data_IF_803207529387
#
_entry.id   IF_803207529387
#
_cell.length_a   1.000
_cell.length_b   1.000
_cell.length_c   1.000
_cell.angle_alpha   90.00
_cell.angle_beta   90.00
_cell.angle_gamma   90.00
#
_symmetry.space_group_name_H-M   'P 1'
#
loop_
_entity.id
_entity.type
_entity.pdbx_description
1 polymer ?
#
# COMPACT_ATOMS: atom_id res chain seq x y z
N UNK A 1 -2.95 -10.95 32.35
CA UNK A 1 -2.27 -10.84 31.01
C UNK A 1 -0.95 -11.66 30.81
N UNK A 2 -1.05 -12.26 30.07
CA UNK A 2 0.64 -13.02 29.42
C UNK A 2 1.68 -12.76 28.83
N UNK A 3 2.81 -12.01 29.40
CA UNK A 3 3.31 -11.32 28.14
C UNK A 3 3.87 -12.11 27.00
N UNK A 4 4.28 -13.33 27.47
CA UNK A 4 4.96 -14.69 26.99
C UNK A 4 3.52 -14.37 25.41
N UNK A 5 2.68 -14.05 25.63
CA UNK A 5 1.43 -13.90 23.95
C UNK A 5 1.97 -13.10 23.33
N UNK A 6 1.96 -11.72 24.11
CA UNK A 6 2.65 -10.38 23.40
C UNK A 6 3.66 -10.78 22.85
N UNK A 7 4.58 -11.32 23.38
CA UNK A 7 5.97 -11.51 22.44
C UNK A 7 6.01 -12.31 21.55
N UNK A 8 5.40 -13.62 21.54
CA UNK A 8 4.62 -14.39 20.55
C UNK A 8 3.90 -13.52 19.19
N UNK A 9 3.31 -12.63 19.28
CA UNK A 9 2.39 -11.70 18.59
C UNK A 9 3.40 -10.85 17.96
N UNK A 10 4.36 -10.04 18.54
CA UNK A 10 5.27 -9.27 17.94
C UNK A 10 5.83 -9.46 16.37
N UNK A 11 6.27 -10.70 16.34
CA UNK A 11 6.69 -11.20 14.98
C UNK A 11 5.94 -11.09 13.70
N UNK A 12 4.95 -11.66 13.85
CA UNK A 12 3.01 -11.80 13.25
C UNK A 12 3.14 -10.09 12.70
N UNK A 13 3.31 -9.44 13.91
CA UNK A 13 2.67 -7.87 13.58
C UNK A 13 3.74 -6.63 12.64
N UNK A 14 5.47 -7.59 13.11
CA UNK A 14 6.79 -7.34 12.26
C UNK A 14 6.47 -7.19 10.57
N UNK A 15 6.20 -8.93 10.51
CA UNK A 15 5.60 -9.15 8.99
C UNK A 15 4.72 -8.57 8.35
N UNK A 16 3.71 -8.36 8.92
CA UNK A 16 2.36 -7.66 8.67
C UNK A 16 2.43 -5.83 8.51
N UNK A 17 3.61 -5.63 9.32
CA UNK A 17 3.44 -4.33 9.40
C UNK A 17 4.92 -3.96 7.93
N UNK A 18 5.71 -4.70 7.68
CA UNK A 18 6.48 -4.84 6.74
C UNK A 18 5.47 -4.72 4.96
N UNK A 19 4.90 -5.48 5.03
CA UNK A 19 4.37 -5.84 3.65
C UNK A 19 3.37 -4.01 3.76
N UNK A 20 2.27 -3.72 4.76
CA UNK A 20 1.71 -2.39 4.67
C UNK A 20 2.95 -1.47 4.60
N UNK A 21 3.97 -1.86 5.26
CA UNK A 21 5.02 -0.69 4.69
C UNK A 21 5.44 -0.63 3.13
N UNK A 22 5.12 -1.57 2.48
CA UNK A 22 5.22 -1.35 0.93
C UNK A 22 3.67 -0.48 0.16
N UNK A 23 2.51 -0.49 1.07
CA UNK A 23 1.36 -0.09 0.75
C UNK A 23 1.81 1.01 0.78
N UNK A 24 2.28 1.56 2.53
CA UNK A 24 2.78 2.83 2.96
C UNK A 24 3.44 3.93 2.26
N UNK A 25 4.42 3.57 1.44
CA UNK A 25 5.02 4.04 0.91
C UNK A 25 4.71 4.63 -0.56
N UNK A 26 3.47 3.48 -1.35
CA UNK A 26 2.28 4.12 -2.12
C UNK A 26 1.86 5.15 -2.10
N UNK A 27 1.06 5.14 -0.48
CA UNK A 27 0.46 6.13 0.17
C UNK A 27 0.92 7.76 0.38
N UNK A 28 2.50 7.63 0.65
CA UNK A 28 3.58 8.47 0.94
C UNK A 28 3.96 8.99 -0.13
N UNK A 29 3.76 8.77 -1.02
CA UNK A 29 4.00 8.93 -2.85
C UNK A 29 3.31 10.16 -3.11
N UNK A 30 1.19 9.64 -3.40
CA UNK A 30 0.48 10.54 -3.71
C UNK A 30 0.22 11.85 -2.58
N UNK A 31 0.04 11.09 -1.25
CA UNK A 31 -0.35 12.00 -0.42
C UNK A 31 0.32 12.94 0.34
N UNK A 32 2.00 12.95 0.30
CA UNK A 32 2.96 13.66 0.18
C UNK A 32 4.15 14.47 -0.16
N UNK A 33 4.37 13.37 -1.23
CA UNK A 33 5.12 13.98 -2.72
C UNK A 33 4.25 14.47 -3.23
N UNK A 34 2.91 14.43 -3.96
CA UNK A 34 2.09 14.60 -5.38
C UNK A 34 0.93 15.55 -4.11
N UNK A 35 0.83 15.41 -2.85
CA UNK A 35 -0.20 16.25 -2.31
C UNK A 35 -1.48 16.04 -3.00
N UNK A 36 -2.05 15.02 -3.10
CA UNK A 36 -2.83 14.37 -3.83
C UNK A 36 -3.40 13.16 -3.06
N UNK A 37 -5.01 13.43 -2.63
CA UNK A 37 -5.57 12.68 -1.35
C UNK A 37 -6.20 11.64 -2.44
N UNK A 38 -5.53 10.17 -2.85
CA UNK A 38 -6.03 8.76 -3.57
C UNK A 38 -6.80 8.31 -2.56
N UNK A 39 -8.16 8.70 -2.86
CA UNK A 39 -8.61 7.13 -2.20
C UNK A 39 -9.15 5.61 -3.52
N UNK A 40 -8.35 5.97 -4.38
CA UNK A 40 -8.22 5.02 -5.32
C UNK A 40 -7.31 3.55 -4.31
N UNK A 41 -6.77 3.81 -3.59
CA UNK A 41 -5.74 2.94 -2.39
C UNK A 41 -6.38 1.33 -2.13
N UNK A 42 -7.69 1.93 -1.70
CA UNK A 42 -8.75 0.76 -0.55
C UNK A 42 -9.04 -0.28 -2.11
N UNK A 43 -9.52 0.28 -3.12
CA UNK A 43 -9.48 -0.56 -4.06
C UNK A 43 -9.08 -1.38 -4.86
N UNK A 44 -7.21 -0.95 -5.10
CA UNK A 44 -5.48 -1.26 -6.16
C UNK A 44 -5.26 -2.25 -5.09
N UNK A 45 -5.67 -1.73 -3.70
CA UNK A 45 -5.09 -3.25 -2.90
C UNK A 45 -5.58 -4.45 -2.56
N UNK A 46 -6.88 -3.69 -3.12
CA UNK A 46 -7.97 -5.38 -3.32
C UNK A 46 -8.16 -6.15 -4.78
N UNK A 47 -7.66 -5.22 -5.66
CA UNK A 47 -7.26 -5.47 -7.19
C UNK A 47 -5.80 -6.33 -7.15
N UNK A 48 -4.97 -5.76 -6.26
CA UNK A 48 -3.80 -6.31 -6.46
C UNK A 48 -3.57 -7.68 -5.62
N UNK A 49 -4.64 -7.82 -4.38
CA UNK A 49 -4.98 -9.37 -4.08
C UNK A 49 -5.56 -10.31 -4.95
N UNK A 50 -6.59 -9.55 -5.47
CA UNK A 50 -7.51 -10.51 -6.68
C UNK A 50 -6.64 -10.88 -7.80
N UNK A 51 -5.91 -10.15 -8.20
CA UNK A 51 -4.87 -10.49 -9.69
C UNK A 51 -4.37 -11.85 -8.96
N UNK A 52 -3.40 -11.56 -8.18
CA UNK A 52 -2.60 -12.49 -7.83
C UNK A 52 -2.96 -13.91 -7.32
N UNK A 53 -3.97 -13.69 -6.48
CA UNK A 53 -4.31 -15.12 -6.16
C UNK A 53 -4.87 -15.62 -7.19
N UNK A 54 -6.03 -15.36 -7.99
CA UNK A 54 -6.59 -15.32 -9.08
C UNK A 54 -5.53 -16.78 -10.62
N UNK A 55 -4.24 -15.66 -10.54
CA UNK A 55 -3.54 -15.99 -11.58
C UNK A 55 -2.46 -17.10 -10.94
N UNK A 56 -2.29 -17.16 -9.54
CA UNK A 56 -1.53 -18.54 -8.82
C UNK A 56 -2.43 -19.59 -9.05
N UNK A 57 -3.72 -19.50 -8.66
CA UNK A 57 -5.09 -20.65 -8.88
C UNK A 57 -4.62 -20.94 -10.10
N UNK A 58 -4.44 -20.50 -11.46
CA UNK A 58 -4.13 -20.64 -12.92
C UNK A 58 -2.81 -21.23 -12.66
N UNK A 59 -2.01 -21.68 -11.81
CA UNK A 59 -0.86 -22.32 -12.16
C UNK A 59 0.09 -21.50 -12.87
N UNK A 60 0.25 -19.84 -12.40
CA UNK A 60 1.21 -18.91 -12.98
C UNK A 60 1.88 -18.99 -11.74
N UNK A 61 3.45 -18.53 -12.00
CA UNK A 61 4.56 -18.53 -11.00
C UNK A 61 3.90 -17.59 -10.37
N UNK A 62 4.41 -17.31 -9.08
CA UNK A 62 4.05 -15.50 -7.78
C UNK A 62 4.86 -15.08 -8.56
N UNK A 63 6.08 -14.79 -8.97
CA UNK A 63 6.50 -13.45 -9.34
C UNK A 63 5.61 -12.74 -10.39
N UNK A 64 5.21 -14.04 -11.81
CA UNK A 64 4.63 -13.56 -12.50
C UNK A 64 3.19 -12.74 -12.29
N UNK A 65 2.43 -13.51 -11.01
CA UNK A 65 1.32 -12.76 -10.57
C UNK A 65 1.53 -11.33 -9.73
N UNK A 66 2.41 -11.31 -9.00
CA UNK A 66 2.64 -10.05 -8.57
C UNK A 66 3.11 -9.09 -10.07
N UNK A 67 3.83 -9.09 -10.60
CA UNK A 67 4.20 -8.50 -11.62
C UNK A 67 2.31 -7.76 -12.42
N UNK A 68 1.96 -8.74 -12.51
CA UNK A 68 0.35 -8.54 -13.00
C UNK A 68 0.09 -7.64 -12.16
N UNK A 69 -0.27 -7.75 -10.77
CA UNK A 69 -0.97 -7.37 -9.82
C UNK A 69 -0.60 -5.91 -9.91
N UNK A 70 0.68 -5.72 -9.84
CA UNK A 70 1.15 -3.91 -10.30
C UNK A 70 1.03 -3.71 -11.19
N UNK A 71 0.86 -4.14 -12.25
CA UNK A 71 0.87 -3.73 -13.49
C UNK A 71 -1.72 -3.03 -13.47
N UNK A 72 -2.02 -3.72 -13.27
CA UNK A 72 -2.68 -3.53 -13.39
C UNK A 72 -3.55 -2.73 -11.90
N UNK A 73 -2.87 -2.49 -10.86
CA UNK A 73 -2.77 -1.33 -10.12
C UNK A 73 -2.19 -0.17 -10.80
N UNK A 74 -1.21 -0.45 -11.51
CA UNK A 74 -0.65 0.97 -12.19
C UNK A 74 -1.93 1.80 -13.32
N UNK A 75 -2.65 0.79 -13.56
CA UNK A 75 -3.90 0.65 -14.95
C UNK A 75 -5.05 1.64 -13.86
N UNK A 76 -5.14 1.37 -12.43
CA UNK A 76 -5.79 1.52 -11.77
C UNK A 76 -6.26 2.95 -11.57
N UNK A 77 -4.58 3.09 -11.25
CA UNK A 77 -4.08 4.88 -11.04
C UNK A 77 -4.28 5.50 -11.75
N UNK A 78 -3.99 5.33 -13.08
CA UNK A 78 -3.95 5.87 -14.18
C UNK A 78 -5.53 6.05 -14.74
N UNK A 79 -6.38 5.32 -14.47
CA UNK A 79 -8.13 5.73 -14.63
C UNK A 79 -8.37 6.60 -13.84
N UNK A 80 -8.31 6.69 -12.67
CA UNK A 80 -8.17 7.96 -11.94
C UNK A 80 -7.30 9.03 -11.99
N UNK A 81 -6.33 8.82 -12.68
CA UNK A 81 -5.89 10.04 -12.81
C UNK A 81 -6.36 10.71 -14.01
N UNK A 82 -6.59 9.97 -15.11
CA UNK A 82 -7.33 10.84 -16.28
C UNK A 82 -8.87 11.67 -15.58
N UNK A 83 -9.83 10.21 -14.82
CA UNK A 83 -10.96 11.52 -13.65
C UNK A 83 -10.22 13.04 -13.60
N UNK A 84 -9.78 12.60 -13.48
CA UNK A 84 -8.81 13.93 -12.39
C UNK A 84 -8.35 14.77 -13.42
N UNK A 85 -8.20 14.61 -14.61
CA UNK A 85 -6.78 15.39 -14.95
C UNK A 85 -8.07 15.95 -16.53
N UNK A 86 -8.49 14.90 -17.38
CA UNK A 86 -9.55 15.20 -18.80
C UNK A 86 -10.72 15.48 -18.26
N UNK A 87 -11.23 14.60 -17.43
CA UNK A 87 -12.72 15.08 -17.06
C UNK A 87 -12.84 16.30 -15.77
N UNK A 88 -11.71 16.53 -15.08
CA UNK A 88 -11.63 17.60 -14.74
C UNK A 88 -12.84 17.39 -12.99
N UNK A 89 -12.86 16.03 -12.46
CA UNK A 89 -12.68 15.39 -11.75
C UNK A 89 -12.02 16.06 -9.90
N UNK A 90 -12.60 16.28 -9.24
CA UNK A 90 -11.97 16.73 -8.20
C UNK A 90 -11.15 15.15 -7.83
N UNK A 91 -9.79 15.29 -6.96
CA UNK A 91 -9.18 13.91 -7.25
C UNK A 91 -9.75 13.31 -5.69
N UNK A 92 -10.10 13.49 -5.02
CA UNK A 92 -10.99 12.64 -3.44
C UNK A 92 -12.40 12.03 -4.40
N UNK A 93 -13.18 12.84 -5.01
CA UNK A 93 -13.96 12.29 -6.00
C UNK A 93 -13.61 11.08 -6.89
N UNK A 94 -12.79 11.60 -7.63
CA UNK A 94 -12.35 10.52 -8.74
C UNK A 94 -11.76 8.66 -8.29
N UNK A 95 -10.85 9.68 -7.13
CA UNK A 95 -10.42 8.24 -6.82
C UNK A 95 -11.53 7.04 -6.02
N UNK A 96 -12.91 7.61 -5.48
CA UNK A 96 -13.65 7.23 -4.85
C UNK A 96 -14.65 6.08 -6.43
N UNK A 97 -14.54 7.03 -7.01
CA UNK A 97 -15.12 7.06 -8.24
C UNK A 97 -14.36 5.47 -9.08
N UNK A 98 -13.56 6.11 -8.64
CA UNK A 98 -12.24 4.21 -9.05
C UNK A 98 -12.53 3.41 -8.05
N UNK A 99 -12.55 3.72 -6.81
CA UNK A 99 -12.68 2.42 -5.84
C UNK A 99 -13.51 1.96 -6.07
N UNK A 100 -14.73 2.34 -5.89
CA UNK A 100 -16.25 1.47 -6.20
C UNK A 100 -16.69 0.84 -7.70
N UNK A 101 -15.69 1.39 -8.85
CA UNK A 101 -15.61 0.52 -10.19
C UNK A 101 -14.81 -0.42 -9.82
N UNK A 102 -13.13 -0.09 -9.29
CA UNK A 102 -12.71 -1.55 -8.75
C UNK A 102 -13.45 -2.46 -8.23
N UNK A 103 -14.26 -2.11 -7.09
CA UNK A 103 -14.61 -3.60 -6.29
C UNK A 103 -15.92 -4.46 -7.56
N UNK A 104 -16.59 -3.65 -8.46
CA UNK A 104 -17.11 -4.51 -9.46
C UNK A 104 -16.33 -5.30 -10.49
N UNK A 105 -14.79 -5.04 -10.27
CA UNK A 105 -14.03 -5.18 -11.37
C UNK A 105 -13.41 -6.60 -10.41
N UNK A 106 -12.80 -6.38 -8.92
CA UNK A 106 -12.66 -7.44 -8.60
C UNK A 106 -13.46 -8.42 -8.02
N UNK A 107 -14.65 -8.45 -7.88
CA UNK A 107 -15.57 -9.35 -7.77
C UNK A 107 -15.86 -9.99 -8.98
N UNK A 108 -15.94 -9.51 -10.56
CA UNK A 108 -15.62 -10.61 -10.94
C UNK A 108 -14.47 -11.29 -11.43
N UNK A 109 -13.42 -10.74 -11.35
CA UNK A 109 -12.25 -11.50 -11.04
C UNK A 109 -12.18 -12.76 -10.58
N UNK A 110 -12.69 -12.39 -8.93
CA UNK A 110 -12.44 -13.72 -7.89
C UNK A 110 -13.56 -14.61 -8.21
N UNK A 111 -14.57 -13.86 -8.91
CA UNK A 111 -16.17 -14.68 -9.08
C UNK A 111 -16.95 -14.66 -8.01
N UNK A 112 -16.05 -14.90 -6.62
CA UNK A 112 -16.92 -14.63 -5.31
C UNK A 112 -16.23 -13.47 -4.50
N UNK A 113 -16.75 -13.18 -3.36
CA UNK A 113 -16.33 -11.88 -2.20
C UNK A 113 -15.18 -12.42 -1.86
N UNK A 114 -14.82 -13.63 -1.72
CA UNK A 114 -13.58 -14.35 -0.92
C UNK A 114 -13.08 -15.34 -1.68
N UNK A 115 -11.81 -15.49 -2.18
CA UNK A 115 -11.23 -16.36 -2.49
C UNK A 115 -9.75 -17.36 -1.65
N UNK A 116 -10.15 -17.84 -1.24
CA UNK A 116 -8.98 -19.07 -0.47
C UNK A 116 -7.97 -19.41 -1.58
N UNK A 117 -6.59 -19.17 -1.13
CA UNK A 117 -5.54 -19.93 -1.86
C UNK A 117 -4.60 -21.28 -1.00
N UNK A 118 -4.66 -21.97 -1.17
CA UNK A 118 -4.10 -23.23 -0.30
C UNK A 118 -2.60 -23.11 -0.11
N UNK A 119 -2.17 -22.91 0.89
CA UNK A 119 -0.07 -22.89 0.93
C UNK A 119 0.03 -24.15 0.84
N UNK A 120 -0.27 -25.58 0.93
CA UNK A 120 0.28 -26.74 0.70
C UNK A 120 0.18 -27.12 -1.02
N UNK A 121 -0.36 -26.28 -1.62
CA UNK A 121 -1.13 -27.02 -2.95
C UNK A 121 -0.25 -25.84 -4.03
N UNK A 122 -0.20 -24.29 -3.48
CA UNK A 122 1.02 -23.26 -4.20
C UNK A 122 2.27 -23.31 -3.07
N UNK A 123 3.35 -23.03 -4.22
CA UNK A 123 4.85 -22.41 -3.94
C UNK A 123 4.12 -21.14 -3.45
N UNK A 124 3.45 -20.00 -2.26
CA UNK A 124 3.30 -19.08 -1.76
C UNK A 124 4.92 -18.21 -1.14
N UNK A 125 5.49 -17.42 -1.26
CA UNK A 125 6.79 -16.64 -0.89
C UNK A 125 6.47 -16.36 0.29
N UNK A 126 4.26 -16.03 1.01
CA UNK A 126 4.76 -15.43 1.91
C UNK A 126 3.65 -16.36 2.43
N UNK A 127 3.75 -16.45 3.38
CA UNK A 127 3.01 -17.42 4.26
C UNK A 127 2.80 -17.25 6.40
N UNK A 128 1.40 -17.40 6.62
CA UNK A 128 1.23 -16.92 8.01
C UNK A 128 2.15 -18.85 8.99
N UNK A 129 1.83 -19.54 8.12
CA UNK A 129 3.04 -20.45 8.84
C UNK A 129 4.44 -20.28 9.24
N UNK A 130 4.76 -19.69 8.04
CA UNK A 130 6.47 -19.28 8.45
C UNK A 130 7.01 -17.94 8.29
N UNK A 131 6.49 -17.50 9.61
CA UNK A 131 6.83 -16.07 9.90
C UNK A 131 8.02 -15.99 9.73
N UNK A 132 8.59 -16.45 10.21
CA UNK A 132 10.27 -16.03 9.85
C UNK A 132 10.87 -15.52 8.52
N UNK A 133 10.52 -16.57 8.09
CA UNK A 133 10.26 -16.29 5.99
C UNK A 133 9.37 -15.31 5.28
N UNK A 134 8.66 -15.16 6.06
CA UNK A 134 7.54 -13.82 5.66
C UNK A 134 8.44 -12.32 6.06
N UNK A 135 9.07 -12.31 7.44
CA UNK A 135 9.75 -11.22 7.73
C UNK A 135 10.93 -11.00 6.49
N UNK A 136 11.59 -11.89 6.68
CA UNK A 136 12.32 -11.69 5.32
C UNK A 136 12.35 -11.81 4.40
N UNK A 137 11.55 -11.97 3.40
CA UNK A 137 10.90 -11.65 2.20
C UNK A 137 10.07 -10.39 1.86
N UNK A 138 9.27 -10.07 2.92
CA UNK A 138 9.17 -8.42 3.02
C UNK A 138 10.01 -7.56 3.11
N UNK A 139 10.97 -7.75 3.98
CA UNK A 139 11.68 -6.26 4.05
C UNK A 139 12.66 -6.56 2.66
N UNK A 140 12.67 -7.79 2.30
CA UNK A 140 13.44 -7.71 0.58
C UNK A 140 12.48 -6.90 -0.29
N UNK A 141 11.31 -7.25 -0.23
CA UNK A 141 10.49 -6.34 -1.19
C UNK A 141 10.57 -4.78 -0.53
N UNK A 142 10.59 -4.01 0.71
CA UNK A 142 10.69 -3.11 1.21
C UNK A 142 12.36 -2.43 0.80
N UNK A 143 13.41 -3.23 0.71
CA UNK A 143 14.28 -2.46 0.30
C UNK A 143 14.56 -2.52 -1.20
N UNK A 144 13.91 -3.77 -2.02
CA UNK A 144 13.86 -3.04 -3.42
C UNK A 144 13.15 -1.94 -4.20
N UNK A 145 11.95 -1.94 -3.33
CA UNK A 145 10.93 -0.79 -3.43
C UNK A 145 11.90 0.21 -3.26
N UNK A 146 12.18 0.36 -2.33
CA UNK A 146 12.80 1.53 -1.81
C UNK A 146 14.26 1.93 -2.34
N UNK A 147 14.58 1.15 -2.96
CA UNK A 147 15.98 1.36 -4.08
C UNK A 147 15.47 1.59 -5.10
N UNK A 148 14.25 0.85 -5.90
CA UNK A 148 13.50 1.33 -7.34
C UNK A 148 13.75 3.38 -6.83
N UNK A 149 12.02 3.35 -5.92
CA UNK A 149 11.98 4.64 -5.70
C UNK A 149 12.79 5.58 -5.85
N UNK A 150 13.99 5.59 -4.68
CA UNK A 150 15.23 6.33 -4.65
C UNK A 150 15.66 7.21 -6.15
N UNK A 151 16.07 5.64 -6.80
CA UNK A 151 16.72 5.69 -7.99
C UNK A 151 15.60 6.72 -8.71
N UNK A 152 14.31 6.43 -9.07
CA UNK A 152 13.13 7.32 -9.27
C UNK A 152 13.20 8.52 -9.18
N UNK A 153 13.17 9.01 -7.91
CA UNK A 153 13.21 10.17 -7.29
C UNK A 153 14.76 11.34 -7.47
N UNK A 154 15.39 9.84 -8.48
CA UNK A 154 16.66 10.95 -8.83
C UNK A 154 16.98 11.02 -9.87
N UNK A 155 15.79 10.98 -10.84
CA UNK A 155 15.81 11.10 -12.21
C UNK A 155 15.11 12.69 -12.36
N UNK A 156 15.13 13.50 -13.81
CA UNK A 156 14.47 14.10 -14.12
C UNK A 156 13.19 14.14 -14.03
N UNK A 157 12.47 13.08 -14.28
CA UNK A 157 11.18 13.00 -14.27
C UNK A 157 10.71 12.91 -12.80
N UNK A 158 11.57 12.22 -11.78
CA UNK A 158 11.91 12.59 -10.17
C UNK A 158 11.38 13.98 -9.89
N UNK A 159 12.27 14.72 -10.55
CA UNK A 159 12.36 16.07 -9.82
C UNK A 159 11.00 16.87 -10.44
N UNK A 160 10.37 16.78 -11.38
CA UNK A 160 9.67 17.48 -11.93
C UNK A 160 8.59 17.25 -11.48
N UNK A 161 8.28 15.18 -10.63
CA UNK A 161 7.30 15.22 -10.54
C UNK A 161 6.75 15.34 -8.99
N UNK A 162 8.08 15.98 -8.04
CA UNK A 162 8.44 16.91 -6.35
C UNK A 162 8.23 17.76 -6.42
N UNK A 163 8.61 18.74 -7.94
CA UNK A 163 7.91 19.88 -7.98
C UNK A 163 6.79 20.12 -8.31
N UNK A 164 5.74 19.61 -9.04
CA UNK A 164 4.39 19.31 -9.06
C UNK A 164 3.92 19.62 -7.82
N UNK A 165 3.98 18.69 -7.29
CA UNK A 165 2.98 18.56 -5.56
C UNK A 165 3.76 19.74 -4.91
N UNK A 166 4.78 20.54 -5.03
CA UNK A 166 5.38 21.62 -3.74
C UNK A 166 4.59 22.32 -4.47
N UNK A 167 4.56 22.93 -5.67
CA UNK A 167 3.96 23.79 -6.14
C UNK A 167 3.52 24.10 -7.80
N UNK A 168 2.17 23.01 -8.03
CA UNK A 168 1.73 23.52 -9.52
C UNK A 168 2.06 24.28 -10.52
N UNK A 169 1.32 25.84 -9.80
CA UNK A 169 1.63 26.77 -10.93
C UNK A 169 3.06 27.23 -11.26
N UNK A 170 4.28 27.00 -9.88
CA UNK A 170 5.19 27.30 -10.36
C UNK A 170 6.34 25.88 -11.36
N UNK A 171 5.88 25.19 -11.24
CA UNK A 171 5.93 23.81 -11.89
C UNK A 171 5.75 24.05 -13.30
N UNK A 172 4.42 24.25 -13.54
CA UNK A 172 4.06 24.68 -14.71
C UNK A 172 4.61 26.21 -15.67
N UNK A 173 5.00 27.00 -14.90
CA UNK A 173 5.68 28.34 -15.18
C UNK A 173 7.57 27.76 -15.70
N UNK A 174 7.89 26.56 -15.16
CA UNK A 174 8.99 25.79 -15.62
C UNK A 174 8.61 24.84 -16.57
N UNK A 175 7.76 24.74 -17.37
CA UNK A 175 7.63 24.03 -18.48
C UNK A 175 7.35 22.65 -18.40
N UNK A 176 7.32 22.11 -16.77
CA UNK A 176 6.23 20.89 -16.58
C UNK A 176 5.52 20.65 -16.69
N UNK A 177 4.89 19.80 -17.83
CA UNK A 177 3.54 19.08 -17.76
C UNK A 177 2.91 18.38 -15.99
N UNK A 178 2.41 19.26 -15.74
CA UNK A 178 1.77 18.93 -14.35
C UNK A 178 0.74 17.80 -14.03
N UNK A 179 0.07 17.67 -15.67
CA UNK A 179 -0.79 16.79 -15.66
C UNK A 179 -0.93 15.60 -15.58
N UNK A 180 0.24 15.20 -16.22
CA UNK A 180 0.96 14.08 -16.89
C UNK A 180 1.77 13.27 -15.71
N UNK A 181 2.49 14.35 -14.93
CA UNK A 181 2.62 14.23 -13.69
C UNK A 181 2.04 13.48 -12.47
N UNK A 182 1.20 13.83 -12.27
CA UNK A 182 0.04 13.58 -11.43
C UNK A 182 -0.55 12.15 -11.71
N UNK A 183 -0.67 11.76 -13.20
CA UNK A 183 -1.09 10.41 -13.76
C UNK A 183 -0.41 9.95 -13.66
N UNK A 184 1.12 9.63 -13.82
CA UNK A 184 2.12 8.63 -13.39
C UNK A 184 2.34 8.69 -11.76
N UNK A 185 2.39 9.57 -11.47
CA UNK A 185 2.19 9.38 -9.88
C UNK A 185 1.43 8.56 -9.26
N UNK A 186 0.07 8.91 -9.64
CA UNK A 186 -1.07 7.83 -9.13
C UNK A 186 -0.94 6.03 -9.82
N UNK A 187 -0.40 6.56 -11.02
CA UNK A 187 0.10 5.03 -11.27
C UNK A 187 0.90 4.21 -10.62
N UNK A 188 2.02 5.22 -10.41
CA UNK A 188 3.11 4.47 -9.64
C UNK A 188 2.35 3.88 -8.00
N UNK A 189 2.00 5.09 -7.38
CA UNK A 189 1.31 4.61 -6.24
C UNK A 189 0.42 3.69 -6.09
N UNK A 190 -0.51 3.51 -7.02
CA UNK A 190 -1.74 2.35 -6.90
C UNK A 190 -0.89 0.72 -7.13
N UNK A 191 0.04 1.06 -8.32
CA UNK A 191 0.97 -0.02 -8.76
C UNK A 191 1.63 -0.71 -7.60
N UNK A 192 2.60 -0.21 -6.38
CA UNK A 192 2.87 -0.29 -5.53
C UNK A 192 2.08 -0.59 -4.09
N UNK A 193 0.64 -0.17 -4.46
CA UNK A 193 -0.10 -0.33 -3.69
C UNK A 193 -0.90 -2.04 -4.20
N UNK A 194 -1.19 -2.26 -4.99
CA UNK A 194 -1.50 -3.47 -5.37
C UNK A 194 -0.13 -4.73 -5.60
N UNK A 195 0.83 -4.35 -5.46
CA UNK A 195 1.93 -5.19 -5.45
C UNK A 195 1.55 -5.42 -3.90
N UNK A 196 2.10 -4.52 -2.89
CA UNK A 196 1.14 -4.78 -1.28
C UNK A 196 -0.18 -5.78 -1.02
N UNK A 197 -0.97 -5.50 -1.68
CA UNK A 197 -1.92 -6.57 -1.99
C UNK A 197 -2.01 -7.75 -2.00
N UNK A 198 -1.08 -8.18 -3.37
CA UNK A 198 -0.80 -9.28 -3.70
C UNK A 198 0.26 -10.14 -2.48
N UNK A 199 0.90 -8.77 -1.91
CA UNK A 199 1.72 -9.79 -0.73
C UNK A 199 0.82 -10.17 0.38
N UNK A 200 0.02 -9.65 0.78
CA UNK A 200 -0.91 -9.26 1.93
C UNK A 200 -1.81 -10.68 1.51
N UNK A 201 -2.32 -10.67 0.03
CA UNK A 201 -3.18 -11.46 -0.20
C UNK A 201 -2.70 -13.34 -0.18
N UNK A 202 -1.14 -13.32 -0.12
CA UNK A 202 -0.13 -14.39 0.40
C UNK A 202 -0.61 -14.68 1.45
N UNK A 203 0.40 -13.69 1.96
CA UNK A 203 0.33 -13.92 3.66
C UNK A 203 -1.08 -14.15 4.67
N UNK A 204 -2.10 -13.73 4.11
CA UNK A 204 -3.19 -13.81 4.69
C UNK A 204 -3.95 -15.70 4.64
N UNK A 205 -3.68 -15.95 3.00
CA UNK A 205 -3.58 -17.11 2.27
C UNK A 205 -4.85 -17.06 1.32
N UNK A 206 -5.74 -15.54 1.79
CA UNK A 206 -6.88 -15.70 0.94
C UNK A 206 -7.19 -13.86 0.12
N UNK A 207 -7.31 -13.88 -0.79
CA UNK A 207 -7.97 -12.49 -1.28
C UNK A 207 -9.61 -12.07 -1.29
N UNK A 208 -10.05 -10.98 -0.46
CA UNK A 208 -11.14 -10.55 -0.55
C UNK A 208 -11.73 -9.09 -0.99
N UNK A 209 -12.89 -9.30 -1.67
CA UNK A 209 -13.14 -7.78 -2.35
C UNK A 209 -12.84 -7.07 -1.08
N UNK A 210 -13.32 -6.72 -0.38
CA UNK A 210 -13.57 -5.76 1.26
C UNK A 210 -11.93 -5.43 1.83
N UNK A 211 -10.76 -6.24 1.13
CA UNK A 211 -9.45 -6.00 2.30
C UNK A 211 -9.13 -4.90 2.20
N UNK A 212 -9.08 -4.01 1.20
CA UNK A 212 -8.72 -2.76 1.40
C UNK A 212 -9.81 -1.55 1.84
N UNK A 213 -11.29 -2.10 2.29
CA UNK A 213 -11.97 -0.88 2.93
C UNK A 213 -11.17 -0.25 4.09
N UNK A 214 -10.88 1.01 4.23
CA UNK A 214 -10.07 1.77 5.55
C UNK A 214 -8.61 1.73 5.17
N UNK A 215 -8.04 1.08 4.10
CA UNK A 215 -6.45 0.64 4.49
C UNK A 215 -5.80 2.18 4.03
N UNK A 216 -6.43 3.17 3.49
CA UNK A 216 -6.07 4.72 3.42
C UNK A 216 -5.29 4.82 4.62
N UNK A 217 -6.48 4.64 5.75
CA UNK A 217 -6.17 5.08 7.24
C UNK A 217 -5.08 4.42 7.64
N UNK A 218 -4.29 3.22 7.81
CA UNK A 218 -3.26 2.46 7.89
C UNK A 218 -1.99 3.12 7.29
N UNK A 219 -2.36 3.72 5.89
CA UNK A 219 -1.20 3.84 5.14
C UNK A 219 -0.74 5.45 5.67
N UNK A 220 -2.31 6.30 5.73
CA UNK A 220 -2.00 7.61 6.65
C UNK A 220 -1.20 7.43 8.05
N UNK A 221 -1.58 6.47 8.69
CA UNK A 221 -1.61 6.17 9.85
C UNK A 221 0.03 6.41 9.70
N UNK A 222 0.70 5.76 9.12
CA UNK A 222 1.94 5.21 9.19
C UNK A 222 3.12 6.19 8.30
N UNK A 223 2.66 6.83 7.73
CA UNK A 223 3.04 8.19 7.13
C UNK A 223 3.33 9.40 8.22
N UNK A 224 2.36 9.63 9.04
CA UNK A 224 2.36 10.58 9.89
C UNK A 224 3.26 10.27 11.27
N UNK A 225 3.37 9.03 11.79
CA UNK A 225 3.95 8.26 12.48
C UNK A 225 5.63 8.62 11.89
N UNK A 226 5.70 8.08 11.35
CA UNK A 226 7.15 8.23 10.27
C UNK A 226 7.06 9.78 10.57
N UNK A 227 6.89 10.84 10.01
CA UNK A 227 6.96 12.42 10.00
C UNK A 227 7.14 12.47 11.27
N UNK A 228 6.62 12.31 12.68
CA UNK A 228 6.96 12.43 14.05
C UNK A 228 7.67 11.97 14.57
N UNK A 229 7.71 10.50 14.41
CA UNK A 229 8.79 9.35 15.47
C UNK A 229 10.69 9.66 14.32
N UNK A 230 10.32 9.79 12.88
CA UNK A 230 11.49 9.74 12.27
C UNK A 230 12.15 10.86 11.81
N UNK A 231 11.69 11.83 12.02
CA UNK A 231 12.00 13.47 11.74
C UNK A 231 13.42 13.41 11.50
N UNK A 232 14.15 12.54 12.11
CA UNK A 232 15.66 12.95 11.79
C UNK A 232 16.27 12.01 10.89
N UNK A 233 15.09 11.48 9.83
CA UNK A 233 15.85 10.44 8.65
C UNK A 233 14.93 11.69 7.53
N UNK A 234 14.57 12.83 7.48
CA UNK A 234 14.07 13.80 6.63
C UNK A 234 15.11 14.42 5.76
N UNK A 235 16.12 13.78 5.87
CA UNK A 235 17.72 14.60 5.68
C UNK A 235 18.03 13.46 3.90
N UNK A 236 17.41 12.41 3.81
CA UNK A 236 17.34 11.70 2.23
C UNK A 236 16.44 11.00 2.18
N UNK A 237 15.29 11.03 0.90
CA UNK A 237 14.29 10.04 0.55
C UNK A 237 14.39 8.86 0.78
N UNK A 238 15.61 8.04 0.47
CA UNK A 238 15.15 6.60 0.62
C UNK A 238 15.13 6.16 2.31
N UNK A 239 15.74 7.30 3.45
CA UNK A 239 15.29 7.09 4.78
C UNK A 239 14.27 7.59 5.27
N UNK A 240 13.53 8.50 4.67
CA UNK A 240 11.86 9.13 4.44
C UNK A 240 11.28 7.53 4.38
N UNK A 241 11.29 7.06 3.39
CA UNK A 241 10.57 5.92 3.08
C UNK A 241 11.15 4.43 4.01
N UNK A 242 12.31 4.47 4.59
CA UNK A 242 12.29 3.35 5.82
C UNK A 242 11.85 3.76 6.78
N UNK A 243 11.58 4.88 6.72
CA UNK A 243 11.15 6.31 8.38
C UNK A 243 9.34 5.80 7.99
N UNK A 244 8.62 5.44 6.75
CA UNK A 244 7.51 5.46 6.65
C UNK A 244 7.08 3.49 6.99
N UNK A 245 8.18 2.75 6.18
CA UNK A 245 8.59 1.18 6.73
C UNK A 245 8.16 1.02 8.36
N UNK A 246 8.77 1.56 8.96
CA UNK A 246 9.02 1.94 10.18
C UNK A 246 7.57 2.58 10.92
N UNK A 247 7.15 3.27 10.58
CA UNK A 247 5.91 4.10 10.92
C UNK A 247 4.33 3.08 10.74
N UNK A 248 4.71 2.13 9.64
CA UNK A 248 3.69 1.07 9.29
C UNK A 248 4.50 -0.02 10.55
N UNK A 249 5.60 -0.36 10.83
CA UNK A 249 5.44 -1.18 11.78
C UNK A 249 5.19 -1.13 13.35
N UNK A 250 5.44 -0.06 13.23
CA UNK A 250 4.94 0.63 14.77
C UNK A 250 3.41 0.75 15.39
N UNK A 251 2.38 1.22 13.95
CA UNK A 251 1.15 1.12 13.75
C UNK A 251 0.81 -0.50 14.42
N UNK A 252 1.55 -1.43 13.64
CA UNK A 252 1.03 -2.82 14.20
C UNK A 252 1.53 -3.32 15.29
N UNK A 253 2.30 -2.79 15.78
CA UNK A 253 3.07 -3.22 17.15
C UNK A 253 1.92 -2.50 17.94
N UNK A 254 1.30 -1.63 17.72
CA UNK A 254 0.02 -0.60 18.66
C UNK A 254 -0.83 -1.52 18.31
N UNK A 255 -1.39 -1.89 17.48
CA UNK A 255 -2.21 -2.85 17.11
C UNK A 255 -2.46 -4.18 18.07
N UNK A 256 -1.07 -4.77 18.22
CA UNK A 256 -1.33 -6.23 19.02
C UNK A 256 -1.03 -5.70 20.30
N UNK A 257 0.00 -4.67 20.85
CA UNK A 257 -0.68 -4.02 22.55
C UNK A 257 -2.15 -3.99 22.68
N UNK A 258 -2.33 -3.46 21.99
CA UNK A 258 -4.42 -2.73 22.32
C UNK A 258 -5.04 -4.05 21.75
N UNK A 259 -5.06 -5.42 21.22
CA UNK A 259 -5.39 -6.76 21.24
C UNK A 259 -4.99 -7.23 22.67
N UNK A 260 -3.69 -7.06 22.58
CA UNK A 260 -3.54 -8.12 24.06
C UNK A 260 -3.89 -7.52 25.05
N UNK A 261 -4.25 -6.09 25.60
CA UNK A 261 -5.00 -5.39 26.74
C UNK A 261 -6.10 -6.22 26.62
N UNK A 262 -6.96 -7.08 25.48
CA UNK A 262 -7.79 -7.38 25.80
C UNK A 262 -9.17 -6.67 25.16
N UNK A 263 -8.78 -5.59 23.84
CA UNK A 263 -9.62 -5.08 23.07
C UNK A 263 -10.42 -5.94 22.08
N UNK A 264 -11.77 -5.91 21.87
CA UNK A 264 -12.06 -6.55 20.19
C UNK A 264 -11.13 -6.27 19.53
N UNK A 265 -11.41 -7.35 18.24
CA UNK A 265 -11.08 -7.36 17.11
C UNK A 265 -11.90 -6.25 16.39
N UNK A 266 -13.70 -6.01 16.87
CA UNK A 266 -14.80 -5.14 15.75
C UNK A 266 -14.33 -3.27 16.42
N UNK A 267 -13.33 -3.40 17.20
CA UNK A 267 -12.91 -2.08 17.77
C UNK A 267 -11.28 -1.34 17.25
N UNK A 268 -11.08 -2.18 16.31
CA UNK A 268 -9.69 -2.15 16.08
C UNK A 268 -9.62 -1.21 14.67
N UNK A 269 -10.81 -0.73 13.89
CA UNK A 269 -11.12 0.34 13.37
C UNK A 269 -11.29 1.86 13.72
N UNK A 270 -12.16 1.85 15.20
CA UNK A 270 -11.84 2.78 15.99
C UNK A 270 -10.51 3.31 16.67
N UNK A 271 -9.87 2.51 17.38
CA UNK A 271 -8.80 2.35 17.52
C UNK A 271 -7.58 3.20 16.94
N UNK A 272 -8.10 2.95 15.19
CA UNK A 272 -7.20 3.20 13.97
C UNK A 272 -7.32 4.44 13.89
N UNK A 273 -8.35 5.28 13.94
CA UNK A 273 -9.40 6.28 13.95
C UNK A 273 -8.23 7.34 15.36
N UNK A 274 -8.50 6.52 16.32
CA UNK A 274 -7.84 7.44 17.30
C UNK A 274 -6.57 7.26 17.51
N UNK A 275 -5.43 6.48 16.96
CA UNK A 275 -3.80 6.79 16.62
C UNK A 275 -3.69 7.55 15.64
N UNK A 276 -4.59 7.83 14.89
CA UNK A 276 -4.21 8.70 13.47
C UNK A 276 -4.53 10.14 14.15
N UNK A 277 -5.77 10.30 14.90
CA UNK A 277 -6.13 11.83 15.73
C UNK A 277 -4.98 12.21 16.80
N UNK A 278 -4.67 11.31 17.25
CA UNK A 278 -3.61 11.60 18.22
C UNK A 278 -2.18 12.12 17.93
#
# INVERSE_FOLDING_TARGET
MNIMALLNALPGSIAQGLIWGVFAIGVYITFKVLDFADMTVDGSIATGGSVAVMMMLSGHNVAVALVAATIVGMLAGMVTGIFHVALGIPGILAGILSQLGLYSVNMRILGKSNQAISVDKYNLILSLRDIHGAIIVSAIFCIVVIALMYGFFGTEMGRAFRATGNNEKMARAQGINTNTMKVLGLMVSNGLVALAGGLYAQYQGNADVNMGRGAIVIGLASVIIAGVVFKRFDYNYALRMLGVVGGAILYYIVIAVVLWLGLETTDLKLISALIVAA
#
